data_IF_881138812698
#
_entry.id   IF_881138812698
#
_cell.length_a   1.000
_cell.length_b   1.000
_cell.length_c   1.000
_cell.angle_alpha   90.00
_cell.angle_beta   90.00
_cell.angle_gamma   90.00
#
_symmetry.space_group_name_H-M   'P 1'
#
loop_
_entity.id
_entity.type
_entity.pdbx_description
1 polymer ?
#
# COMPACT_ATOMS: atom_id res chain seq x y z
N UNK A 1 38.52 42.24 27.98
CA UNK A 1 37.86 41.41 26.70
C UNK A 1 38.32 40.04 27.10
N UNK A 2 36.55 40.09 27.06
CA UNK A 2 36.15 38.59 27.67
C UNK A 2 35.17 37.80 26.35
N UNK A 3 35.60 36.72 25.86
CA UNK A 3 35.60 35.92 25.37
C UNK A 3 34.07 35.49 25.02
N UNK A 4 33.58 35.32 24.00
CA UNK A 4 31.97 35.35 23.99
C UNK A 4 32.23 33.65 24.38
N UNK A 5 30.69 33.17 25.33
CA UNK A 5 30.61 31.84 25.20
C UNK A 5 29.83 30.58 24.02
N UNK A 6 31.09 29.33 23.99
CA UNK A 6 30.64 28.43 22.97
C UNK A 6 28.78 28.28 22.63
N UNK A 7 28.64 28.16 21.47
CA UNK A 7 27.28 28.12 21.11
C UNK A 7 27.45 26.61 21.07
N UNK A 8 25.79 25.42 21.76
CA UNK A 8 25.87 24.08 21.84
C UNK A 8 25.90 23.56 20.46
N UNK A 9 26.95 22.61 20.62
CA UNK A 9 27.14 21.52 19.29
C UNK A 9 26.15 20.88 19.26
N UNK A 10 25.19 21.13 18.15
CA UNK A 10 24.02 20.39 17.72
C UNK A 10 24.31 18.51 17.34
N UNK A 11 24.80 17.58 17.94
CA UNK A 11 25.49 16.42 17.54
C UNK A 11 24.12 16.15 16.39
N UNK A 12 25.08 16.54 14.66
CA UNK A 12 24.58 16.10 13.90
C UNK A 12 25.29 14.46 14.09
N UNK A 13 24.14 13.86 14.55
CA UNK A 13 24.65 12.20 14.05
C UNK A 13 24.29 12.25 13.05
N UNK A 14 25.62 11.58 11.89
CA UNK A 14 25.08 10.97 10.59
C UNK A 14 24.29 9.83 11.04
N UNK A 15 23.34 9.70 10.29
CA UNK A 15 22.01 8.14 10.31
C UNK A 15 23.01 7.17 9.94
N UNK A 16 23.22 6.14 10.93
CA UNK A 16 23.94 4.97 10.80
C UNK A 16 23.32 4.29 9.37
N UNK A 17 23.60 3.50 9.22
CA UNK A 17 23.84 2.59 7.84
C UNK A 17 22.56 1.50 8.31
N UNK A 18 21.97 1.70 9.08
CA UNK A 18 21.50 0.49 10.23
C UNK A 18 19.39 0.81 10.26
N UNK A 19 19.36 2.45 10.20
CA UNK A 19 18.10 2.10 10.99
C UNK A 19 17.07 2.04 9.74
N UNK A 20 16.14 1.01 10.14
CA UNK A 20 15.18 1.04 9.23
C UNK A 20 13.98 1.92 9.39
N UNK A 21 14.29 3.10 8.48
CA UNK A 21 13.39 4.03 8.26
C UNK A 21 12.69 3.87 7.19
N UNK A 22 11.63 4.24 6.68
CA UNK A 22 10.51 4.38 5.43
C UNK A 22 9.96 5.82 5.74
N UNK A 23 9.59 6.05 4.24
CA UNK A 23 9.15 7.42 4.13
C UNK A 23 7.48 6.90 3.15
N UNK A 24 6.81 6.87 4.54
CA UNK A 24 5.32 6.84 3.52
C UNK A 24 4.95 8.29 3.28
N UNK A 25 4.03 8.49 1.68
CA UNK A 25 2.97 9.60 1.68
C UNK A 25 1.62 9.38 1.87
N UNK A 26 0.70 10.17 2.20
CA UNK A 26 -0.64 9.85 1.88
C UNK A 26 -1.40 11.26 1.18
N UNK A 27 -1.25 10.92 -0.16
CA UNK A 27 -1.94 11.55 -0.99
C UNK A 27 -3.48 10.98 -1.82
N UNK A 28 -4.39 12.64 -2.02
CA UNK A 28 -5.32 12.87 -2.16
C UNK A 28 -6.08 14.26 -2.72
N UNK A 29 -7.42 14.21 -2.95
CA UNK A 29 -7.73 15.40 -3.17
C UNK A 29 -8.31 16.16 -0.95
N UNK A 30 -8.44 17.08 -1.23
CA UNK A 30 -8.57 17.99 0.75
C UNK A 30 -10.20 17.29 0.57
N UNK A 31 -10.65 17.58 2.21
CA UNK A 31 -11.52 16.70 2.71
C UNK A 31 -11.79 15.18 2.51
N UNK A 32 -10.89 14.71 1.89
CA UNK A 32 -11.49 13.19 1.58
C UNK A 32 -10.49 11.98 3.10
N UNK A 33 -9.99 12.57 4.35
CA UNK A 33 -10.39 12.19 5.29
C UNK A 33 -8.58 11.89 5.73
N UNK A 34 -7.27 12.28 5.02
CA UNK A 34 -6.16 11.71 4.96
C UNK A 34 -6.03 12.32 6.61
N UNK A 35 -5.89 13.31 7.14
CA UNK A 35 -5.44 13.74 8.86
C UNK A 35 -6.34 12.47 9.33
N UNK A 36 -7.61 12.53 9.55
CA UNK A 36 -8.14 11.48 10.22
C UNK A 36 -7.98 10.04 10.18
N UNK A 37 -7.53 9.63 9.22
CA UNK A 37 -6.86 8.75 8.92
C UNK A 37 -5.60 8.53 9.88
N UNK A 38 -4.24 9.25 9.63
CA UNK A 38 -3.50 9.09 9.99
C UNK A 38 -3.39 9.28 11.96
N UNK A 39 -4.25 10.42 12.07
CA UNK A 39 -4.13 10.36 13.67
C UNK A 39 -4.74 9.22 14.14
N UNK A 40 -6.24 8.73 13.87
CA UNK A 40 -6.60 7.31 14.24
C UNK A 40 -5.69 6.25 14.05
N UNK A 41 -4.95 5.85 13.25
CA UNK A 41 -3.98 5.04 13.12
C UNK A 41 -2.91 5.06 13.73
N UNK A 42 -2.09 6.07 14.03
CA UNK A 42 -1.01 6.24 14.46
C UNK A 42 -0.91 6.69 16.08
N UNK A 43 -1.42 7.65 16.12
CA UNK A 43 -1.92 8.11 17.32
C UNK A 43 -3.19 7.32 18.53
N UNK A 44 -3.53 6.96 18.08
CA UNK A 44 -4.98 6.11 18.73
C UNK A 44 -5.83 7.48 18.97
N UNK A 45 -5.89 8.14 18.48
CA UNK A 45 -6.45 9.62 18.84
C UNK A 45 -8.15 9.46 18.29
N UNK A 46 -8.72 10.05 18.92
CA UNK A 46 -10.38 9.81 18.63
C UNK A 46 -10.31 10.58 16.88
N UNK A 47 -11.89 9.89 16.26
CA UNK A 47 -12.18 10.71 14.96
C UNK A 47 -12.26 11.89 16.06
N UNK A 48 -12.15 13.43 15.02
CA UNK A 48 -12.30 14.82 14.89
C UNK A 48 -13.34 15.22 13.52
N UNK A 49 -14.51 15.13 13.94
CA UNK A 49 -15.47 15.66 12.48
C UNK A 49 -14.70 17.51 12.48
N UNK A 50 -14.40 17.76 13.56
CA UNK A 50 -14.39 19.06 13.05
C UNK A 50 -12.78 19.97 12.36
N UNK A 51 -11.91 18.34 12.33
CA UNK A 51 -10.54 18.57 11.89
C UNK A 51 -10.22 19.09 10.62
N UNK A 52 -9.53 20.67 11.47
CA UNK A 52 -9.21 21.52 10.42
C UNK A 52 -8.36 21.46 8.98
N UNK A 53 -8.45 22.23 7.99
CA UNK A 53 -7.97 21.88 6.80
C UNK A 53 -6.48 22.13 7.37
N UNK A 54 -5.37 20.94 6.92
CA UNK A 54 -4.31 21.21 7.16
C UNK A 54 -3.43 21.78 6.27
N UNK A 55 -2.83 23.00 7.15
CA UNK A 55 -1.89 23.70 6.82
C UNK A 55 -0.34 23.77 6.03
N UNK A 56 0.18 22.89 6.97
CA UNK A 56 1.52 22.50 6.98
C UNK A 56 1.46 21.31 6.96
N UNK A 57 2.73 20.27 6.01
CA UNK A 57 3.07 18.92 5.95
C UNK A 57 3.27 18.27 7.57
N UNK A 58 3.08 17.46 7.77
CA UNK A 58 3.73 16.97 9.26
C UNK A 58 2.98 15.52 9.16
N UNK A 59 4.25 15.10 9.52
CA UNK A 59 4.72 13.48 9.74
C UNK A 59 4.33 12.70 10.98
N UNK A 60 4.23 11.58 10.82
CA UNK A 60 3.46 10.61 12.49
C UNK A 60 4.47 9.41 12.24
N UNK A 61 5.26 9.39 13.24
CA UNK A 61 6.16 8.07 13.23
C UNK A 61 5.04 6.53 13.69
N UNK A 62 5.06 5.45 13.03
CA UNK A 62 4.44 4.53 13.08
C UNK A 62 5.62 3.49 13.44
N UNK A 63 5.79 2.62 14.36
CA UNK A 63 6.53 1.80 14.67
C UNK A 63 5.91 -0.10 14.49
N UNK A 64 6.41 -0.45 13.82
CA UNK A 64 6.43 -1.67 13.54
C UNK A 64 6.98 -3.38 13.91
N UNK A 65 6.19 -4.26 14.30
CA UNK A 65 7.74 -4.85 14.47
C UNK A 65 8.10 -5.50 13.30
N UNK A 66 9.71 -5.93 13.71
CA UNK A 66 9.88 -6.41 12.36
C UNK A 66 9.73 -7.74 12.74
N UNK A 67 9.46 -8.66 11.50
CA UNK A 67 9.22 -9.99 11.35
C UNK A 67 10.22 -11.19 11.85
N UNK A 68 11.43 -11.17 10.82
CA UNK A 68 12.46 -11.49 11.06
C UNK A 68 12.97 -11.49 12.02
N UNK A 69 13.30 -10.70 13.00
CA UNK A 69 13.62 -10.34 14.19
C UNK A 69 14.07 -10.99 15.23
N UNK A 70 15.53 -11.52 15.72
CA UNK A 70 15.72 -12.26 16.47
C UNK A 70 16.34 -11.68 17.84
N UNK A 71 16.37 -11.76 18.84
CA UNK A 71 16.95 -11.27 20.29
C UNK A 71 18.08 -11.06 20.23
N UNK A 72 18.62 -10.19 20.45
CA UNK A 72 20.17 -9.72 20.61
C UNK A 72 20.98 -9.37 19.24
N UNK A 73 19.37 -9.17 17.96
CA UNK A 73 20.08 -8.34 17.10
C UNK A 73 19.73 -6.88 16.92
N UNK A 74 19.80 -6.05 16.11
CA UNK A 74 19.81 -4.38 16.28
C UNK A 74 18.41 -4.51 15.54
N UNK A 75 17.71 -3.24 15.41
CA UNK A 75 16.31 -2.89 14.32
C UNK A 75 15.49 -4.04 14.78
N UNK A 76 14.97 -4.13 16.44
CA UNK A 76 13.51 -4.66 16.77
C UNK A 76 12.28 -4.43 15.86
N UNK A 77 12.41 -2.76 15.95
CA UNK A 77 10.81 -2.30 14.94
C UNK A 77 11.55 -1.49 13.77
N UNK A 78 10.87 -1.48 12.73
CA UNK A 78 10.65 -0.96 11.39
C UNK A 78 10.14 0.07 12.04
N UNK A 79 10.52 1.53 11.49
CA UNK A 79 10.40 2.84 11.33
C UNK A 79 9.37 3.44 10.25
N UNK A 80 8.24 4.04 10.15
CA UNK A 80 7.25 4.43 9.02
C UNK A 80 7.46 6.00 9.54
N UNK A 81 7.63 6.92 8.74
CA UNK A 81 7.16 8.47 8.92
C UNK A 81 5.93 8.36 7.59
N UNK A 82 4.89 8.62 8.09
CA UNK A 82 3.66 8.94 7.70
C UNK A 82 3.64 10.40 7.27
N UNK A 83 3.82 11.04 6.37
CA UNK A 83 3.65 12.35 5.82
C UNK A 83 1.79 12.28 5.60
N UNK A 84 1.47 13.27 6.01
CA UNK A 84 -0.29 13.98 5.97
C UNK A 84 0.55 15.25 5.35
N UNK A 85 0.29 15.73 3.51
CA UNK A 85 0.38 16.66 3.19
C UNK A 85 -1.05 17.32 3.30
N UNK A 86 -1.16 18.63 3.20
CA UNK A 86 -2.36 19.08 3.12
C UNK A 86 -2.80 18.93 1.27
N UNK A 87 -4.02 18.59 1.25
CA UNK A 87 -4.98 18.42 -0.01
C UNK A 87 -5.06 18.60 -1.16
N UNK A 88 -4.55 20.42 -0.63
CA UNK A 88 -4.66 21.02 -1.93
C UNK A 88 -3.27 21.45 -2.74
N UNK A 89 -2.21 20.49 -2.86
CA UNK A 89 -0.97 20.58 -3.12
C UNK A 89 -1.39 20.53 -4.52
N UNK A 90 -2.12 20.58 -5.34
CA UNK A 90 -2.78 20.50 -6.63
C UNK A 90 -1.59 21.50 -7.29
N UNK A 91 -1.46 23.06 -6.44
CA UNK A 91 -1.20 24.24 -6.94
C UNK A 91 0.48 24.60 -7.30
N UNK A 92 1.40 24.21 -6.29
CA UNK A 92 3.00 24.71 -6.59
C UNK A 92 3.98 23.75 -6.47
N UNK A 93 4.75 24.38 -6.14
CA UNK A 93 6.49 24.11 -6.82
C UNK A 93 7.39 23.46 -5.48
N UNK A 94 6.36 23.54 -4.35
CA UNK A 94 6.82 23.16 -2.95
C UNK A 94 5.78 21.67 -3.34
N UNK A 95 5.58 20.70 -3.69
CA UNK A 95 5.22 19.59 -3.77
C UNK A 95 5.97 18.51 -4.05
N UNK A 96 7.02 18.70 -5.22
CA UNK A 96 7.62 17.66 -5.56
C UNK A 96 8.68 17.00 -4.90
N UNK A 97 9.38 17.74 -3.52
CA UNK A 97 10.04 17.38 -2.49
C UNK A 97 9.55 16.60 -1.84
N UNK A 98 7.87 16.45 -1.57
CA UNK A 98 7.45 15.37 -0.54
C UNK A 98 7.74 13.92 -1.16
N UNK A 99 7.20 13.97 -2.58
CA UNK A 99 7.41 12.50 -3.33
C UNK A 99 8.44 12.14 -2.95
N UNK A 100 9.66 12.88 -3.28
CA UNK A 100 11.00 12.50 -3.23
C UNK A 100 11.66 11.43 -2.12
N UNK A 101 11.86 10.27 -2.54
CA UNK A 101 12.89 8.82 -1.58
C UNK A 101 11.45 8.74 -1.07
N UNK A 102 10.16 9.06 -1.44
CA UNK A 102 9.35 8.15 -0.79
C UNK A 102 9.37 6.50 -0.85
N UNK A 103 9.07 5.57 0.18
CA UNK A 103 9.23 4.33 0.00
C UNK A 103 7.77 3.58 -0.44
N UNK A 104 6.69 4.19 0.35
CA UNK A 104 5.09 3.99 -0.54
C UNK A 104 4.42 5.15 -0.54
N UNK A 105 3.36 4.66 -0.76
CA UNK A 105 2.16 5.93 -0.94
C UNK A 105 0.70 5.12 -0.42
N UNK A 106 0.14 5.98 0.37
CA UNK A 106 -1.32 5.85 0.19
C UNK A 106 -1.92 6.83 -0.48
N UNK A 107 -2.90 6.24 -0.95
CA UNK A 107 -4.30 7.01 -2.67
C UNK A 107 -5.51 6.87 -1.87
N UNK A 108 -5.83 8.09 -1.53
CA UNK A 108 -6.88 8.27 -0.70
C UNK A 108 -8.32 8.80 -1.05
N UNK A 109 -9.57 8.17 -1.50
CA UNK A 109 -10.63 8.88 -1.97
C UNK A 109 -11.91 8.28 -0.43
N UNK A 110 -12.93 9.90 -0.88
CA UNK A 110 -13.80 9.58 -0.20
C UNK A 110 -15.05 8.38 -0.97
N UNK A 111 -15.64 7.47 -0.56
CA UNK A 111 -16.45 6.42 -0.87
C UNK A 111 -17.69 7.59 -1.38
N UNK A 112 -18.17 8.55 -0.81
CA UNK A 112 -19.19 8.95 -1.07
C UNK A 112 -19.59 10.01 -1.91
N UNK A 113 -17.81 10.53 -2.44
CA UNK A 113 -17.80 11.74 -3.31
C UNK A 113 -17.07 11.18 -4.66
N UNK A 114 -17.90 10.25 -5.57
CA UNK A 114 -17.19 9.99 -6.82
C UNK A 114 -16.06 11.09 -7.54
N UNK A 115 -16.38 12.28 -7.09
CA UNK A 115 -15.44 13.09 -7.89
C UNK A 115 -14.27 13.20 -7.08
N UNK A 116 -14.18 12.37 -6.26
CA UNK A 116 -12.55 12.49 -5.04
C UNK A 116 -11.81 11.70 -6.17
N UNK A 117 -12.63 10.41 -6.16
CA UNK A 117 -11.94 8.99 -7.08
C UNK A 117 -11.62 9.58 -8.61
N UNK A 118 -12.48 9.79 -9.19
CA UNK A 118 -12.08 10.61 -10.19
C UNK A 118 -11.00 11.90 -10.50
N UNK A 119 -10.60 12.19 -9.75
CA UNK A 119 -9.66 13.51 -9.63
C UNK A 119 -8.80 12.56 -9.50
N UNK A 120 -8.39 10.95 -8.67
CA UNK A 120 -7.13 10.59 -9.03
C UNK A 120 -7.14 9.24 -9.95
N UNK A 121 -8.23 8.67 -10.80
CA UNK A 121 -8.47 7.79 -11.86
C UNK A 121 -9.30 8.34 -12.77
N UNK A 122 -9.16 9.37 -13.38
CA UNK A 122 -9.32 9.58 -14.62
C UNK A 122 -9.87 8.97 -15.83
N UNK A 123 -11.16 8.17 -16.07
CA UNK A 123 -11.18 7.33 -17.02
C UNK A 123 -11.16 7.87 -18.39
N UNK A 124 -10.18 8.76 -18.90
CA UNK A 124 -9.73 9.37 -20.15
C UNK A 124 -7.95 9.38 -20.61
N UNK A 125 -7.48 10.06 -21.59
CA UNK A 125 -6.36 9.82 -21.93
C UNK A 125 -5.47 11.17 -21.36
N UNK A 126 -5.76 11.63 -20.07
CA UNK A 126 -5.08 12.77 -19.31
C UNK A 126 -5.05 11.82 -18.17
N UNK A 127 -3.96 11.60 -17.15
CA UNK A 127 -3.66 11.21 -16.03
C UNK A 127 -4.26 12.82 -14.92
N UNK A 128 -4.56 11.74 -13.56
CA UNK A 128 -4.96 12.45 -12.74
C UNK A 128 -3.26 13.20 -12.66
N UNK A 129 -3.82 14.60 -11.48
CA UNK A 129 -2.21 15.20 -10.94
C UNK A 129 -1.90 14.16 -10.20
N UNK A 130 -2.35 13.79 -9.21
CA UNK A 130 -1.92 12.70 -8.27
C UNK A 130 -1.11 11.81 -8.49
N UNK A 131 -1.42 11.13 -9.95
CA UNK A 131 -0.79 9.65 -10.13
C UNK A 131 0.38 10.38 -11.18
N UNK A 132 -0.01 11.41 -11.79
CA UNK A 132 1.14 12.26 -12.35
C UNK A 132 2.23 12.20 -12.04
N UNK A 133 2.08 13.58 -10.06
CA UNK A 133 2.44 13.88 -9.57
C UNK A 133 3.60 12.61 -8.87
N UNK A 134 3.21 11.64 -8.18
CA UNK A 134 3.34 10.61 -7.94
C UNK A 134 4.41 9.64 -8.83
N UNK A 135 4.25 9.98 -9.94
CA UNK A 135 4.76 9.06 -10.97
C UNK A 135 6.53 9.87 -11.77
N UNK A 136 5.99 11.49 -11.47
CA UNK A 136 6.90 11.86 -12.19
C UNK A 136 8.60 12.88 -10.63
N UNK A 137 8.10 12.36 -9.92
CA UNK A 137 8.71 12.81 -8.70
C UNK A 137 9.09 11.64 -7.77
N UNK A 138 8.43 10.65 -7.24
CA UNK A 138 9.11 9.26 -6.84
C UNK A 138 10.40 8.56 -7.46
N UNK A 139 11.03 8.14 -6.80
CA UNK A 139 12.45 7.27 -7.31
C UNK A 139 11.20 5.75 -7.65
N UNK A 140 11.44 5.23 -8.54
CA UNK A 140 10.73 4.01 -8.82
C UNK A 140 11.67 3.08 -8.29
N UNK A 141 12.93 3.02 -8.14
CA UNK A 141 13.79 2.20 -7.43
C UNK A 141 13.34 2.33 -5.85
N UNK A 142 13.04 3.13 -4.82
CA UNK A 142 12.57 3.12 -3.70
C UNK A 142 11.01 2.77 -3.35
N UNK A 143 10.02 3.04 -4.40
CA UNK A 143 8.39 3.36 -4.30
C UNK A 143 8.31 1.83 -4.35
N UNK A 144 8.66 0.84 -2.96
CA UNK A 144 7.94 -0.11 -2.76
C UNK A 144 6.72 -0.78 -2.79
N UNK A 145 5.69 0.03 -2.18
CA UNK A 145 4.47 -0.55 -1.90
C UNK A 145 3.69 1.01 -2.02
N UNK A 146 2.41 0.77 -2.55
CA UNK A 146 1.09 1.68 -2.91
C UNK A 146 -0.07 0.93 -2.74
N UNK A 147 -0.66 1.64 -2.11
CA UNK A 147 -2.54 1.24 -1.21
C UNK A 147 -3.50 2.59 -1.75
N UNK A 148 -4.22 1.91 -2.58
CA UNK A 148 -5.20 2.90 -2.71
C UNK A 148 -6.42 2.48 -1.53
N UNK A 149 -6.89 3.80 -0.83
CA UNK A 149 -7.99 3.58 0.47
C UNK A 149 -8.99 4.42 0.07
N UNK A 150 -9.98 3.58 -0.04
CA UNK A 150 -11.45 4.17 -0.07
C UNK A 150 -11.90 4.33 1.81
N UNK A 151 -11.69 5.35 1.27
CA UNK A 151 -12.32 6.36 2.94
C UNK A 151 -13.97 6.57 3.01
N UNK A 152 -14.46 6.62 4.07
CA UNK A 152 -15.41 6.90 4.68
C UNK A 152 -16.69 5.93 4.11
N UNK A 153 -16.18 4.87 4.64
CA UNK A 153 -17.61 3.29 4.21
C UNK A 153 -18.70 3.51 5.47
N UNK A 154 -18.36 4.10 6.56
CA UNK A 154 -19.45 4.07 7.43
C UNK A 154 -21.11 5.06 6.43
N UNK A 155 -20.33 5.81 5.86
CA UNK A 155 -21.50 6.50 4.95
C UNK A 155 -22.36 5.72 3.89
N UNK A 156 -21.79 4.50 3.36
CA UNK A 156 -22.36 3.49 2.75
C UNK A 156 -23.77 3.12 2.93
N UNK A 157 -23.98 2.84 4.24
CA UNK A 157 -25.05 2.15 5.14
C UNK A 157 -25.49 3.67 5.34
N UNK A 158 -25.41 4.59 5.10
CA UNK A 158 -26.80 5.60 5.29
C UNK A 158 -27.81 6.08 4.76
N UNK A 159 -28.72 5.74 4.98
CA UNK A 159 -30.09 5.80 4.04
C UNK A 159 -30.53 6.84 3.73
N UNK A 160 -29.78 8.18 4.03
CA UNK A 160 -30.30 9.50 3.39
C UNK A 160 -29.30 10.03 2.56
N UNK A 161 -29.07 9.65 1.41
CA UNK A 161 -28.13 10.27 0.68
C UNK A 161 -28.40 9.70 -1.21
N UNK A 162 -27.82 10.79 -1.98
CA UNK A 162 -27.98 10.73 -3.42
C UNK A 162 -26.68 9.40 -3.64
N UNK A 163 -26.76 8.39 -3.97
CA UNK A 163 -26.10 7.64 -3.89
C UNK A 163 -25.40 7.57 -5.43
N UNK A 164 -26.01 8.13 -6.56
CA UNK A 164 -25.08 8.85 -7.43
C UNK A 164 -24.19 9.19 -7.16
N UNK A 165 -23.68 9.79 -6.35
CA UNK A 165 -22.40 10.28 -5.97
C UNK A 165 -20.99 9.73 -5.17
N UNK A 166 -21.85 8.38 -4.94
CA UNK A 166 -20.92 7.41 -4.20
C UNK A 166 -19.92 6.55 -5.71
N UNK A 167 -18.79 6.16 -5.40
CA UNK A 167 -18.17 5.30 -5.84
C UNK A 167 -18.56 3.93 -6.07
N UNK A 168 -18.83 3.11 -7.25
CA UNK A 168 -19.16 2.16 -7.72
C UNK A 168 -17.75 1.38 -7.96
N UNK A 169 -18.06 0.03 -6.80
CA UNK A 169 -17.32 -1.12 -6.54
C UNK A 169 -16.92 -1.57 -8.18
N UNK A 170 -17.24 -1.57 -9.15
CA UNK A 170 -16.79 -1.69 -10.42
C UNK A 170 -16.05 -0.49 -11.08
N UNK A 171 -16.24 0.43 -10.67
CA UNK A 171 -15.16 1.54 -10.82
C UNK A 171 -13.92 0.97 -10.19
N UNK A 172 -13.82 0.75 -9.47
CA UNK A 172 -12.74 0.41 -8.92
C UNK A 172 -11.91 -0.77 -9.13
N UNK A 173 -12.70 -2.39 -9.19
CA UNK A 173 -12.29 -3.38 -9.69
C UNK A 173 -12.02 -2.89 -11.28
N UNK A 174 -12.33 -1.94 -11.87
CA UNK A 174 -11.49 -1.61 -13.41
C UNK A 174 -9.69 -0.43 -12.95
N UNK A 175 -9.82 0.12 -12.27
CA UNK A 175 -8.68 0.56 -11.81
C UNK A 175 -7.92 -0.58 -10.92
N UNK A 176 -8.42 -1.38 -10.33
CA UNK A 176 -7.02 -2.01 -9.74
C UNK A 176 -6.80 -3.39 -10.81
N UNK A 177 -7.46 -3.88 -11.71
CA UNK A 177 -7.35 -4.86 -12.78
C UNK A 177 -6.82 -3.45 -13.59
N UNK A 178 -6.52 -2.77 -14.08
CA UNK A 178 -5.88 -1.84 -15.27
C UNK A 178 -4.35 -1.65 -14.86
N UNK A 179 -4.43 -1.56 -13.72
CA UNK A 179 -2.74 -1.11 -12.91
C UNK A 179 -2.04 -2.37 -13.25
N UNK A 180 -2.87 -3.53 -12.99
CA UNK A 180 -2.37 -5.05 -13.04
C UNK A 180 -2.06 -5.27 -14.46
N UNK A 181 -2.97 -4.76 -15.35
CA UNK A 181 -3.15 -5.46 -16.75
C UNK A 181 -2.37 -4.95 -18.04
N UNK A 182 -2.70 -3.24 -18.01
CA UNK A 182 -2.10 -2.32 -18.89
C UNK A 182 -0.78 -2.04 -18.72
N UNK A 183 -0.20 -2.37 -19.98
CA UNK A 183 1.30 -1.48 -20.31
C UNK A 183 1.67 -0.32 -19.64
N UNK A 184 2.79 -0.41 -18.44
CA UNK A 184 3.14 1.18 -17.98
C UNK A 184 3.16 2.52 -18.94
N UNK A 185 3.24 2.10 -20.13
CA UNK A 185 3.64 3.31 -21.47
C UNK A 185 2.09 3.94 -21.71
N UNK A 186 0.82 3.00 -21.08
CA UNK A 186 -0.23 3.11 -21.97
C UNK A 186 -1.13 3.12 -20.65
N UNK A 187 -0.83 2.82 -19.53
CA UNK A 187 -2.29 3.15 -18.49
C UNK A 187 -1.42 2.86 -17.61
N UNK A 188 -1.98 2.44 -15.98
CA UNK A 188 -1.93 2.53 -14.91
C UNK A 188 -0.49 1.44 -14.37
N UNK A 189 -0.53 0.92 -15.72
CA UNK A 189 0.70 -0.20 -15.57
C UNK A 189 2.25 0.32 -14.66
N UNK A 190 2.14 1.60 -14.46
CA UNK A 190 3.85 2.30 -14.28
C UNK A 190 3.42 2.11 -12.91
N UNK A 191 2.24 2.11 -12.32
CA UNK A 191 2.50 2.03 -10.68
C UNK A 191 3.70 0.73 -10.39
N UNK A 192 3.55 0.16 -10.65
CA UNK A 192 3.87 -1.29 -10.81
C UNK A 192 4.48 -1.95 -12.16
N UNK A 193 6.27 -1.29 -12.46
CA UNK A 193 7.11 -1.88 -13.37
C UNK A 193 7.17 -3.21 -13.50
N UNK A 194 6.01 -3.93 -14.31
CA UNK A 194 6.14 -5.09 -14.56
C UNK A 194 6.00 -5.58 -15.92
N UNK A 195 6.54 -5.79 -16.51
CA UNK A 195 6.39 -5.72 -18.28
C UNK A 195 5.22 -6.56 -18.37
N UNK A 196 4.04 -7.19 -19.59
CA UNK A 196 3.55 -7.91 -19.87
C UNK A 196 3.54 -9.41 -19.45
N UNK A 197 5.50 -9.43 -20.02
CA UNK A 197 5.85 -10.86 -19.97
C UNK A 197 6.73 -11.47 -19.63
N UNK A 198 6.49 -10.39 -17.65
CA UNK A 198 6.68 -10.82 -16.39
C UNK A 198 5.89 -12.30 -15.98
N UNK A 199 6.73 -12.86 -15.01
CA UNK A 199 5.84 -13.81 -14.41
C UNK A 199 4.50 -13.42 -13.44
N UNK A 200 3.67 -14.28 -13.57
CA UNK A 200 2.50 -13.63 -12.50
C UNK A 200 2.45 -13.54 -10.87
N UNK A 201 3.54 -14.43 -10.24
CA UNK A 201 4.23 -14.03 -9.15
C UNK A 201 4.65 -12.30 -9.02
N UNK A 202 5.59 -11.97 -10.11
CA UNK A 202 5.90 -10.60 -10.36
C UNK A 202 4.73 -9.71 -10.28
N UNK A 203 3.76 -10.14 -11.06
CA UNK A 203 2.58 -9.08 -11.03
C UNK A 203 2.17 -8.63 -9.90
N UNK A 204 1.60 -10.19 -9.28
CA UNK A 204 1.01 -10.72 -7.73
C UNK A 204 1.97 -9.27 -6.67
N UNK A 205 3.20 -9.45 -6.45
CA UNK A 205 4.41 -9.06 -5.94
C UNK A 205 4.24 -7.60 -6.35
N UNK A 206 4.03 -6.94 -7.24
CA UNK A 206 3.91 -5.56 -7.42
C UNK A 206 2.45 -5.26 -7.96
N UNK A 207 1.38 -5.70 -7.13
CA UNK A 207 0.25 -5.19 -7.11
C UNK A 207 -0.42 -3.86 -5.84
N UNK A 208 -1.07 -3.07 -6.23
CA UNK A 208 -1.64 -2.46 -5.42
C UNK A 208 -2.29 -2.89 -4.16
N UNK A 209 -2.22 -2.64 -2.84
CA UNK A 209 -3.04 -3.00 -1.75
C UNK A 209 -3.92 -2.22 -2.24
N UNK A 210 -4.78 -2.97 -1.31
CA UNK A 210 -6.67 -2.00 -1.38
C UNK A 210 -7.31 -2.21 -0.07
N UNK A 211 -7.57 -1.00 1.02
CA UNK A 211 -8.11 -0.82 1.79
C UNK A 211 -9.60 -0.36 1.54
N UNK A 212 -10.33 -1.03 2.14
CA UNK A 212 -11.43 0.02 2.61
C UNK A 212 -11.69 0.73 4.19
N UNK A 213 -12.08 1.64 4.60
CA UNK A 213 -11.65 2.12 6.00
C UNK A 213 -12.62 3.22 6.32
N UNK A 214 -12.79 3.31 7.66
CA UNK A 214 -13.46 3.90 8.24
C UNK A 214 -13.21 4.64 9.40
N UNK A 215 -12.03 5.82 9.34
CA UNK A 215 -11.46 6.89 10.40
C UNK A 215 -12.48 7.42 11.51
N UNK A 216 -13.72 7.20 11.74
CA UNK A 216 -14.74 7.22 12.58
C UNK A 216 -14.63 6.06 13.43
N UNK A 217 -14.94 4.89 12.91
CA UNK A 217 -14.64 3.72 13.55
C UNK A 217 -13.62 3.21 13.75
N UNK A 218 -12.54 3.46 13.22
CA UNK A 218 -11.17 2.89 13.40
C UNK A 218 -11.27 1.08 12.82
N UNK A 219 -11.92 1.67 11.39
CA UNK A 219 -12.06 0.02 10.70
C UNK A 219 -11.23 -0.31 9.51
N UNK A 220 -10.72 -1.04 9.09
CA UNK A 220 -10.30 -1.56 7.91
C UNK A 220 -10.45 -2.91 7.20
N UNK A 221 -10.26 -2.86 6.21
CA UNK A 221 -10.61 -4.41 5.60
C UNK A 221 -9.42 -4.03 4.64
N UNK A 222 -8.73 -5.21 4.59
CA UNK A 222 -7.57 -4.76 3.57
C UNK A 222 -7.59 -6.07 2.49
N UNK A 223 -7.47 -5.67 1.16
CA UNK A 223 -7.70 -7.13 0.14
C UNK A 223 -6.37 -6.77 -0.74
N UNK A 224 -5.94 -7.96 -1.00
CA UNK A 224 -4.54 -8.05 -1.63
C UNK A 224 -4.70 -8.93 -3.25
N UNK A 225 -4.29 -8.96 -3.84
CA UNK A 225 -4.14 -9.50 -5.26
C UNK A 225 -3.43 -11.09 -5.05
N UNK A 226 -4.04 -12.05 -5.16
CA UNK A 226 -4.20 -13.50 -5.23
C UNK A 226 -4.74 -14.54 -6.59
N UNK A 227 -3.55 -15.45 -6.87
CA UNK A 227 -3.86 -16.15 -7.92
C UNK A 227 -5.04 -17.39 -7.08
N UNK A 228 -6.14 -17.04 -7.82
CA UNK A 228 -7.13 -18.15 -7.63
C UNK A 228 -6.97 -19.33 -8.77
N UNK A 229 -6.79 -20.40 -7.71
CA UNK A 229 -7.06 -22.02 -8.54
C UNK A 229 -8.32 -22.12 -9.18
N UNK A 230 -8.67 -22.42 -10.30
CA UNK A 230 -9.79 -22.65 -10.71
C UNK A 230 -10.16 -23.75 -10.69
N UNK A 231 -11.52 -23.84 -9.80
CA UNK A 231 -12.44 -25.04 -9.24
C UNK A 231 -12.30 -25.87 -10.43
N UNK A 232 -11.50 -27.34 -10.80
CA UNK A 232 -11.79 -28.43 -11.48
C UNK A 232 -10.79 -28.48 -12.46
N UNK A 233 -9.41 -28.13 -12.26
CA UNK A 233 -8.36 -27.83 -13.62
C UNK A 233 -7.23 -28.38 -12.37
N UNK A 234 -6.87 -29.34 -12.62
CA UNK A 234 -5.87 -29.88 -11.86
C UNK A 234 -4.18 -28.41 -10.99
N UNK A 235 -3.96 -29.06 -10.19
CA UNK A 235 -2.56 -28.49 -9.73
C UNK A 235 -1.33 -28.61 -10.43
N UNK A 236 -0.96 -27.92 -10.22
CA UNK A 236 1.13 -28.26 -11.32
C UNK A 236 1.86 -28.83 -10.33
N UNK A 237 2.62 -30.11 -10.31
CA UNK A 237 2.88 -30.60 -9.37
C UNK A 237 4.61 -30.69 -10.74
N UNK A 238 5.67 -30.17 -10.31
CA UNK A 238 6.56 -29.70 -10.89
C UNK A 238 7.46 -30.95 -11.32
N UNK A 239 7.90 -31.29 -12.37
CA UNK A 239 8.64 -31.95 -12.45
C UNK A 239 8.47 -33.59 -13.58
N UNK A 240 7.88 -33.19 -14.67
CA UNK A 240 7.45 -34.11 -15.80
C UNK A 240 7.62 -33.79 -16.90
N UNK A 241 8.64 -34.30 -18.20
CA UNK A 241 8.90 -34.22 -19.05
C UNK A 241 7.29 -34.00 -20.34
N UNK A 242 6.75 -32.69 -21.09
CA UNK A 242 5.94 -33.01 -21.65
C UNK A 242 5.82 -33.41 -23.40
N UNK A 243 6.39 -34.32 -23.77
CA UNK A 243 6.46 -35.31 -24.83
C UNK A 243 5.35 -36.38 -24.45
N UNK A 244 3.98 -36.18 -24.96
CA UNK A 244 2.98 -37.00 -25.34
C UNK A 244 1.69 -36.46 -24.73
N UNK A 245 1.37 -35.55 -24.08
CA UNK A 245 -0.14 -35.85 -23.60
C UNK A 245 -0.93 -34.89 -24.69
N UNK A 246 -2.48 -35.25 -24.33
CA UNK A 246 -3.46 -35.43 -25.58
C UNK A 246 -3.94 -33.24 -25.36
N UNK A 247 -3.90 -33.15 -26.38
CA UNK A 247 -4.55 -31.70 -26.40
C UNK A 247 -5.20 -30.65 -25.95
N UNK A 248 -6.01 -31.52 -25.20
CA UNK A 248 -6.99 -30.90 -24.13
C UNK A 248 -6.37 -30.74 -22.87
N UNK A 249 -5.21 -31.13 -22.59
CA UNK A 249 -4.43 -30.73 -21.42
C UNK A 249 -3.78 -29.22 -21.76
N UNK A 250 -3.37 -29.06 -23.57
CA UNK A 250 -3.06 -28.20 -23.17
C UNK A 250 -3.99 -26.58 -23.58
N UNK A 251 -4.83 -26.67 -23.35
CA UNK A 251 -6.03 -25.70 -23.25
C UNK A 251 -5.67 -25.18 -21.21
N UNK A 252 -4.44 -24.74 -20.52
CA UNK A 252 -4.39 -24.16 -19.32
C UNK A 252 -4.72 -22.45 -19.65
N UNK A 253 -5.97 -22.39 -19.28
CA UNK A 253 -6.74 -21.06 -19.13
C UNK A 253 -6.02 -20.46 -17.73
N UNK A 254 -5.34 -19.44 -18.27
CA UNK A 254 -4.23 -18.75 -16.92
C UNK A 254 -5.02 -17.99 -15.76
N UNK A 255 -4.03 -18.62 -14.55
CA UNK A 255 -4.71 -18.40 -13.17
C UNK A 255 -5.52 -16.68 -13.19
N UNK A 256 -6.71 -17.40 -12.41
CA UNK A 256 -7.74 -15.90 -12.14
C UNK A 256 -6.65 -15.31 -11.46
N UNK A 257 -6.58 -13.75 -11.77
CA UNK A 257 -6.34 -13.31 -10.51
C UNK A 257 -7.69 -12.20 -9.70
N UNK A 258 -7.12 -12.45 -8.56
CA UNK A 258 -8.66 -11.60 -7.84
C UNK A 258 -8.05 -10.76 -6.91
N UNK A 259 -8.89 -9.99 -5.97
CA UNK A 259 -8.01 -9.41 -4.80
C UNK A 259 -9.47 -10.09 -3.74
N UNK A 260 -8.54 -10.88 -2.91
CA UNK A 260 -9.21 -11.33 -1.81
C UNK A 260 -8.60 -10.56 -0.13
N UNK A 261 -10.11 -10.65 0.11
CA UNK A 261 -9.59 -10.04 1.68
C UNK A 261 -8.68 -10.97 2.70
N UNK A 262 -8.03 -9.99 3.33
CA UNK A 262 -6.97 -10.02 4.59
C UNK A 262 -8.13 -10.40 5.80
N UNK A 263 -8.35 -11.22 6.82
CA UNK A 263 -9.39 -11.55 7.57
C UNK A 263 -8.72 -11.14 8.62
N UNK A 264 -7.39 -10.67 9.14
CA UNK A 264 -6.86 -10.45 10.08
C UNK A 264 -6.60 -8.80 10.41
N UNK A 265 -6.54 -8.04 8.96
CA UNK A 265 -6.79 -7.16 9.48
C UNK A 265 -8.06 -6.58 9.62
N UNK A 266 -8.36 -5.48 10.90
CA UNK A 266 -9.47 -4.77 10.96
C UNK A 266 -9.59 -3.34 11.31
N UNK A 267 -8.52 -2.91 11.26
CA UNK A 267 -8.10 -1.69 12.42
C UNK A 267 -7.12 -0.38 11.22
N UNK A 268 -7.27 0.73 11.24
CA UNK A 268 -6.46 1.35 9.96
C UNK A 268 -5.02 1.05 10.41
N UNK A 269 -4.71 1.15 11.86
CA UNK A 269 -3.51 0.41 11.98
C UNK A 269 -2.48 -0.60 11.75
N UNK A 270 -3.27 -1.50 11.28
CA UNK A 270 -3.08 -3.13 10.94
C UNK A 270 -3.48 -2.88 9.48
N UNK A 271 -3.84 -2.16 8.33
CA UNK A 271 -3.88 -2.04 7.50
C UNK A 271 -2.49 -0.97 7.02
N UNK A 272 -2.17 -0.05 7.84
CA UNK A 272 -0.77 0.41 8.03
C UNK A 272 0.59 -0.04 8.18
N UNK A 273 0.28 -1.52 9.00
CA UNK A 273 1.37 -1.86 9.29
C UNK A 273 1.86 -2.87 7.96
N UNK A 274 0.79 -3.66 7.48
CA UNK A 274 0.43 -4.07 6.40
C UNK A 274 1.40 -3.50 5.15
N UNK A 275 1.32 -2.77 4.99
CA UNK A 275 1.90 -1.70 3.91
C UNK A 275 3.13 -1.20 4.27
N UNK A 276 3.66 -0.71 5.67
CA UNK A 276 5.11 -1.09 5.94
C UNK A 276 5.27 -2.34 5.75
N UNK A 277 4.89 -3.46 6.63
CA UNK A 277 5.87 -4.98 6.02
C UNK A 277 6.01 -5.33 4.63
N UNK A 278 4.88 -4.43 3.26
CA UNK A 278 5.45 -4.97 2.17
C UNK A 278 6.51 -3.79 1.45
N UNK A 279 6.43 -2.65 2.20
CA UNK A 279 7.65 -2.34 1.93
C UNK A 279 9.14 -2.91 2.32
N UNK A 280 8.98 -3.07 3.32
CA UNK A 280 9.92 -3.82 4.02
C UNK A 280 11.15 -5.14 3.58
N UNK A 281 9.45 -5.61 3.69
CA UNK A 281 9.96 -7.63 2.54
C UNK A 281 10.19 -6.75 1.39
N UNK A 282 10.24 -5.59 0.34
CA UNK A 282 10.27 -5.25 -0.90
C UNK A 282 11.54 -4.65 -1.14
N UNK A 283 12.08 -3.92 0.31
CA UNK A 283 13.76 -3.22 -0.18
C UNK A 283 14.62 -4.56 0.81
N UNK A 284 14.32 -5.46 1.18
CA UNK A 284 15.40 -6.50 1.22
C UNK A 284 15.74 -7.33 0.04
N UNK A 285 14.58 -7.36 -0.95
CA UNK A 285 14.85 -7.32 -2.19
C UNK A 285 15.86 -7.14 -3.22
N UNK A 286 15.58 -5.61 -3.10
CA UNK A 286 16.63 -4.09 -3.42
C UNK A 286 17.95 -4.71 -3.15
N UNK A 287 17.76 -4.79 -1.56
CA UNK A 287 19.54 -4.47 -0.99
C UNK A 287 20.41 -6.04 -1.58
N UNK A 288 19.56 -7.16 -2.11
CA UNK A 288 20.38 -8.45 -2.58
C UNK A 288 20.78 -8.07 -3.78
N UNK A 289 21.41 -6.81 -4.33
CA UNK A 289 21.87 -6.90 -5.70
C UNK A 289 21.21 -7.72 -6.72
N UNK A 290 19.38 -7.97 -6.61
CA UNK A 290 18.74 -8.42 -7.72
C UNK A 290 18.49 -7.68 -8.97
N UNK A 291 19.05 -7.18 -9.94
CA UNK A 291 17.61 -7.14 -10.87
C UNK A 291 16.40 -7.39 -11.14
N UNK A 292 15.29 -6.90 -10.59
CA UNK A 292 13.84 -7.17 -10.30
C UNK A 292 13.79 -8.01 -9.44
N UNK A 293 12.48 -7.38 -8.27
CA UNK A 293 11.83 -8.67 -6.89
C UNK A 293 11.63 -9.95 -7.76
N UNK A 294 12.43 -10.82 -7.38
CA UNK A 294 11.71 -11.99 -7.92
C UNK A 294 11.03 -12.44 -5.98
N UNK A 295 9.48 -12.03 -6.64
CA UNK A 295 8.40 -12.23 -5.22
C UNK A 295 7.89 -13.70 -5.85
N UNK A 296 8.23 -14.42 -4.62
CA UNK A 296 7.34 -15.38 -4.16
C UNK A 296 6.44 -14.85 -3.68
N UNK A 297 5.06 -15.75 -3.52
CA UNK A 297 4.07 -14.69 -3.23
C UNK A 297 4.16 -14.50 -1.28
N UNK A 298 3.82 -13.68 -1.09
CA UNK A 298 3.66 -13.14 0.38
C UNK A 298 3.04 -13.84 0.97
N UNK A 299 3.85 -14.86 2.12
CA UNK A 299 2.94 -15.63 2.95
C UNK A 299 2.84 -15.44 4.40
N UNK A 300 1.69 -14.85 4.66
CA UNK A 300 1.34 -14.08 5.92
C UNK A 300 1.90 -15.58 7.33
N UNK A 301 2.49 -15.34 7.81
CA UNK A 301 2.71 -16.02 9.02
C UNK A 301 1.42 -17.19 9.61
N UNK A 302 1.48 -18.50 9.08
CA UNK A 302 0.40 -19.18 9.77
C UNK A 302 0.36 -19.10 11.51
N UNK A 303 -0.51 -18.80 12.06
CA UNK A 303 -0.82 -19.02 13.14
C UNK A 303 0.08 -20.48 14.01
N UNK A 304 0.94 -20.47 15.02
CA UNK A 304 1.08 -21.94 15.30
C UNK A 304 -0.01 -22.63 15.54
N UNK A 305 -0.36 -23.64 15.33
CA UNK A 305 -0.89 -24.29 15.03
C UNK A 305 -1.46 -24.93 16.93
N UNK A 306 -2.43 -24.95 17.42
CA UNK A 306 -2.64 -24.67 18.73
C UNK A 306 -2.42 -26.20 19.28
N UNK A 307 -1.29 -26.10 20.39
CA UNK A 307 -1.02 -27.69 20.71
C UNK A 307 -2.13 -28.36 21.38
N UNK A 308 -2.35 -29.19 20.34
CA UNK A 308 -3.49 -30.16 20.92
C UNK A 308 -3.15 -31.07 22.53
N UNK A 309 -3.56 -30.21 23.04
CA UNK A 309 -3.38 -30.96 24.48
C UNK A 309 -4.20 -32.09 24.50
N UNK A 310 -3.53 -33.28 24.52
CA UNK A 310 -4.10 -35.15 24.96
C UNK A 310 -4.48 -34.49 25.87
N UNK A 311 -5.24 -34.61 26.48
CA UNK A 311 -5.97 -35.24 27.70
C UNK A 311 -6.67 -36.28 27.27
N UNK A 312 -5.81 -37.71 27.56
CA UNK A 312 -6.24 -39.14 27.93
C UNK A 312 -6.30 -39.22 29.39
N UNK A 313 -7.05 -39.84 29.26
CA UNK A 313 -7.64 -40.29 30.66
C UNK A 313 -6.59 -41.41 31.51
#
# INVERSE_FOLDING_TARGET
MQSPPASPTKSSTSPSRSELLYKVIIIGTQAVGKTNLLSVAARGDQFDERSAATLQPEFVTVKVQRPDWKFGEPNQFIRAQVWDTAGQERYQAISSSHYRRANGALIVYDVSEKKTFTDIFPGGKGGSPWLTALKENSDPALLAAVMLVENKVDKLNETSGDKTKFVKDQDVQKVLSETVFKDPKQGLGWLHEAKAEETIPFRIANSLLFARTSARHNTAELFEQCEKAVPGKGLTIQGMSLDGLPEFLKQQQPPKLEYEPDVEVKSISQALEALVLRIYARSKNIEAGASKPSGKAFHLHEAPASAQTNACC
#
